data_IF_188904121317
#
_entry.id   IF_188904121317
#
_cell.length_a   1.000
_cell.length_b   1.000
_cell.length_c   1.000
_cell.angle_alpha   90.00
_cell.angle_beta   90.00
_cell.angle_gamma   90.00
#
_symmetry.space_group_name_H-M   'P 1'
#
loop_
_entity.id
_entity.type
_entity.pdbx_description
1 polymer ?
#
# COMPACT_ATOMS: atom_id res chain seq x y z
N UNK A 1 11.19 31.63 39.44
CA UNK A 1 9.95 30.97 38.56
C UNK A 1 9.85 31.90 37.31
N UNK A 2 9.50 30.96 36.40
CA UNK A 2 8.54 31.44 35.22
C UNK A 2 8.68 30.65 34.06
N UNK A 3 7.34 29.74 34.72
CA UNK A 3 6.85 28.89 33.91
C UNK A 3 6.27 29.40 32.40
N UNK A 4 6.93 29.34 31.10
CA UNK A 4 6.33 29.69 30.05
C UNK A 4 5.40 28.28 29.45
N UNK A 5 3.81 29.13 29.79
CA UNK A 5 2.66 28.76 28.95
C UNK A 5 3.02 29.02 27.58
N UNK A 6 3.08 27.70 27.30
CA UNK A 6 2.85 27.14 25.38
C UNK A 6 1.46 27.44 25.18
N UNK A 7 0.69 28.28 24.66
CA UNK A 7 -1.06 28.26 23.66
C UNK A 7 -0.38 27.67 22.85
N UNK A 8 -1.82 26.14 22.41
CA UNK A 8 -1.68 25.27 21.79
C UNK A 8 -2.79 26.38 20.61
N UNK A 9 -2.26 26.32 19.25
CA UNK A 9 -2.92 26.78 18.71
C UNK A 9 -4.17 26.16 18.16
N UNK A 10 -5.51 26.61 18.05
CA UNK A 10 -6.59 25.57 18.07
C UNK A 10 -6.75 26.21 16.34
N UNK A 11 -7.17 24.89 15.34
CA UNK A 11 -7.67 24.27 14.39
C UNK A 11 -9.23 25.44 14.04
N UNK A 12 -9.26 26.93 13.50
CA UNK A 12 -10.10 27.61 13.03
C UNK A 12 -10.75 25.95 12.32
N UNK A 13 -11.96 25.53 12.43
CA UNK A 13 -12.93 25.04 11.23
C UNK A 13 -13.76 25.98 10.62
N UNK A 14 -13.09 26.00 9.21
CA UNK A 14 -14.15 27.13 8.33
C UNK A 14 -15.40 26.74 8.06
N UNK A 15 -16.39 27.33 8.36
CA UNK A 15 -17.35 26.68 8.37
C UNK A 15 -17.53 27.63 6.94
N UNK A 16 -17.89 26.81 6.28
CA UNK A 16 -18.42 27.29 4.59
C UNK A 16 -20.13 27.66 4.82
N UNK A 17 -20.51 29.26 3.75
CA UNK A 17 -21.37 29.13 3.90
C UNK A 17 -22.40 28.47 3.18
N UNK A 18 -23.55 28.32 3.09
CA UNK A 18 -24.81 27.86 2.33
C UNK A 18 -24.53 27.67 0.96
N UNK A 19 -24.21 28.85 0.24
CA UNK A 19 -23.61 29.25 -1.06
C UNK A 19 -22.37 28.62 -1.58
N UNK A 20 -20.95 28.60 -1.21
CA UNK A 20 -19.94 28.06 -1.04
C UNK A 20 -20.63 26.59 -0.96
N UNK A 21 -21.31 25.76 -0.27
CA UNK A 21 -21.21 24.68 0.16
C UNK A 21 -22.06 23.82 -1.04
N UNK A 22 -23.03 25.02 -1.91
CA UNK A 22 -24.07 24.65 -2.93
C UNK A 22 -22.74 24.52 -4.69
N UNK A 23 -21.93 25.36 -3.96
CA UNK A 23 -21.08 25.20 -5.12
C UNK A 23 -19.58 24.20 -5.34
N UNK A 24 -19.50 23.70 -4.22
CA UNK A 24 -18.99 22.70 -4.09
C UNK A 24 -19.42 21.46 -4.27
N UNK A 25 -20.99 20.96 -4.16
CA UNK A 25 -21.54 20.10 -4.67
C UNK A 25 -21.44 19.89 -5.88
N UNK A 26 -22.00 20.87 -6.45
CA UNK A 26 -21.98 21.30 -8.38
C UNK A 26 -20.71 21.36 -8.47
N UNK A 27 -19.71 21.06 -8.11
CA UNK A 27 -18.55 20.94 -8.74
C UNK A 27 -18.17 19.37 -8.34
N UNK A 28 -18.27 18.64 -7.30
CA UNK A 28 -18.23 17.20 -6.81
C UNK A 28 -18.90 16.79 -8.01
N UNK A 29 -20.48 16.95 -8.29
CA UNK A 29 -21.64 16.34 -9.35
C UNK A 29 -20.70 16.08 -10.25
N UNK A 30 -19.99 17.29 -11.30
CA UNK A 30 -19.23 17.81 -12.50
C UNK A 30 -18.08 16.54 -12.11
N UNK A 31 -17.02 16.24 -11.02
CA UNK A 31 -16.08 15.94 -11.68
C UNK A 31 -16.33 13.94 -11.07
N UNK A 32 -17.43 13.66 -10.75
CA UNK A 32 -17.76 12.36 -10.33
C UNK A 32 -18.52 11.64 -12.14
N UNK A 33 -18.40 12.53 -13.08
CA UNK A 33 -18.31 12.23 -14.73
C UNK A 33 -17.06 11.42 -15.34
N UNK A 34 -16.00 11.85 -13.86
CA UNK A 34 -14.35 11.38 -14.59
C UNK A 34 -14.04 10.26 -13.74
N UNK A 35 -14.89 9.90 -12.93
CA UNK A 35 -14.74 8.37 -12.12
C UNK A 35 -14.95 7.22 -12.81
N UNK A 36 -13.91 6.40 -12.88
CA UNK A 36 -13.87 5.24 -13.49
C UNK A 36 -14.37 3.81 -12.89
N UNK A 37 -14.78 3.81 -11.83
CA UNK A 37 -15.42 2.88 -10.85
C UNK A 37 -16.51 2.85 -10.30
N UNK A 38 -17.81 2.14 -11.26
CA UNK A 38 -19.21 2.36 -11.57
C UNK A 38 -19.64 2.13 -9.64
N UNK A 39 -19.26 1.64 -8.84
CA UNK A 39 -19.74 0.97 -7.66
C UNK A 39 -19.58 2.88 -6.77
N UNK A 40 -17.91 3.55 -6.59
CA UNK A 40 -18.03 5.02 -6.78
C UNK A 40 -19.15 5.74 -7.03
N UNK A 41 -18.91 5.50 -8.39
CA UNK A 41 -20.23 6.61 -8.89
C UNK A 41 -21.54 6.36 -8.33
N UNK A 42 -22.06 5.45 -8.42
CA UNK A 42 -23.15 5.18 -7.44
C UNK A 42 -23.42 5.72 -6.50
N UNK A 43 -22.17 5.42 -5.55
CA UNK A 43 -22.31 5.93 -4.17
C UNK A 43 -22.13 7.36 -4.10
N UNK A 44 -21.40 8.34 -5.02
CA UNK A 44 -21.09 9.52 -4.71
C UNK A 44 -22.81 10.12 -5.74
N UNK A 45 -23.51 9.58 -6.28
CA UNK A 45 -24.65 9.91 -6.79
C UNK A 45 -25.84 9.82 -5.81
N UNK A 46 -25.74 8.76 -4.49
CA UNK A 46 -26.58 8.24 -3.55
C UNK A 46 -26.56 9.67 -2.70
N UNK A 47 -25.73 9.86 -2.17
CA UNK A 47 -24.85 10.99 -1.47
C UNK A 47 -25.36 12.44 -2.06
N UNK A 48 -25.28 12.81 -3.23
CA UNK A 48 -25.64 14.28 -3.62
C UNK A 48 -27.00 14.06 -3.45
N UNK A 49 -27.70 12.82 -3.97
CA UNK A 49 -29.69 13.19 -3.14
C UNK A 49 -29.27 13.92 -2.58
N UNK A 50 -28.97 13.11 -1.13
CA UNK A 50 -29.51 13.63 0.42
C UNK A 50 -28.57 14.99 0.69
N UNK A 51 -27.76 15.59 -0.07
CA UNK A 51 -26.89 16.17 0.51
C UNK A 51 -27.61 18.10 -0.19
N UNK A 52 -28.10 17.68 -2.11
CA UNK A 52 -28.78 18.56 -2.35
C UNK A 52 -29.96 18.42 -1.94
N UNK A 53 -30.73 17.40 -1.40
CA UNK A 53 -32.59 17.41 -0.74
C UNK A 53 -32.03 18.34 0.94
N UNK A 54 -31.09 18.69 1.65
CA UNK A 54 -31.01 18.88 2.63
C UNK A 54 -30.55 20.61 2.49
N UNK A 55 -29.77 21.10 1.14
CA UNK A 55 -29.72 22.42 0.85
C UNK A 55 -30.80 23.12 -0.06
N UNK A 56 -31.35 22.13 -0.26
CA UNK A 56 -33.07 23.13 -0.60
C UNK A 56 -33.85 22.99 0.90
N UNK A 57 -34.07 21.95 1.82
CA UNK A 57 -34.77 22.57 3.06
C UNK A 57 -34.11 23.89 4.01
N UNK A 58 -32.49 24.09 3.61
CA UNK A 58 -31.70 24.90 4.23
C UNK A 58 -32.20 26.29 3.39
N UNK A 59 -32.24 26.05 1.78
CA UNK A 59 -32.60 27.19 1.07
C UNK A 59 -34.20 27.95 1.50
N UNK A 60 -35.39 27.26 1.83
CA UNK A 60 -36.24 27.23 2.41
C UNK A 60 -36.24 27.71 3.79
N UNK A 61 -35.87 27.56 4.21
CA UNK A 61 -35.18 28.30 5.77
C UNK A 61 -34.43 29.67 5.90
N UNK A 62 -33.48 29.69 4.86
CA UNK A 62 -32.53 30.45 4.51
C UNK A 62 -31.89 30.87 2.93
N UNK A 63 -32.61 31.80 2.12
CA UNK A 63 -32.20 32.06 0.86
C UNK A 63 -30.70 32.13 0.15
N UNK A 64 -30.45 31.53 -0.20
CA UNK A 64 -28.82 31.41 -0.90
C UNK A 64 -29.00 31.76 -2.91
N UNK A 65 -28.25 31.78 -2.89
CA UNK A 65 -28.13 31.85 -4.77
C UNK A 65 -27.58 30.38 -5.27
N UNK A 66 -29.02 30.06 -5.56
CA UNK A 66 -28.94 29.20 -6.09
C UNK A 66 -29.93 27.80 -5.59
N UNK A 67 -30.25 27.88 -4.29
CA UNK A 67 -31.36 27.39 -3.89
C UNK A 67 -32.30 26.44 -4.35
N UNK A 68 -33.18 27.38 -5.70
CA UNK A 68 -33.85 27.06 -6.06
C UNK A 68 -33.70 25.65 -7.45
N UNK A 69 -32.74 25.83 -7.29
CA UNK A 69 -31.95 24.35 -8.13
C UNK A 69 -31.69 22.75 -7.42
N UNK A 70 -31.92 23.45 -6.17
CA UNK A 70 -31.40 22.30 -5.39
C UNK A 70 -32.35 21.15 -5.38
N UNK A 71 -33.34 21.07 -5.29
CA UNK A 71 -34.53 20.02 -5.75
C UNK A 71 -34.09 19.05 -6.85
N UNK A 72 -34.49 20.15 -8.16
CA UNK A 72 -33.88 19.63 -9.56
C UNK A 72 -32.50 18.89 -9.22
N UNK A 73 -31.73 19.33 -8.61
CA UNK A 73 -30.43 18.35 -8.80
C UNK A 73 -30.31 17.13 -7.93
N UNK A 74 -31.15 17.35 -7.13
CA UNK A 74 -31.29 15.80 -6.26
C UNK A 74 -31.84 14.91 -6.62
N UNK A 75 -33.27 15.16 -7.16
CA UNK A 75 -33.56 14.31 -8.41
C UNK A 75 -32.94 13.64 -9.28
N UNK A 76 -32.28 14.67 -9.92
CA UNK A 76 -31.68 14.19 -10.95
C UNK A 76 -30.12 13.29 -10.61
N UNK A 77 -29.45 13.36 -9.53
CA UNK A 77 -28.84 13.05 -8.87
C UNK A 77 -29.43 11.04 -8.48
N UNK A 78 -31.14 11.42 -7.98
CA UNK A 78 -32.08 9.88 -7.63
C UNK A 78 -31.75 9.50 -9.15
N UNK A 79 -31.82 9.98 -10.06
CA UNK A 79 -32.43 9.12 -11.20
C UNK A 79 -31.08 8.86 -12.11
N UNK A 80 -29.98 9.22 -11.78
CA UNK A 80 -28.70 9.00 -12.24
C UNK A 80 -27.95 7.57 -11.59
N UNK A 81 -27.90 7.72 -10.10
CA UNK A 81 -28.15 6.72 -8.78
C UNK A 81 -28.70 5.81 -8.96
N UNK A 82 -29.85 5.66 -9.86
CA UNK A 82 -30.58 4.16 -10.04
C UNK A 82 -30.32 3.89 -11.41
N UNK A 83 -29.56 4.29 -12.33
CA UNK A 83 -29.39 3.62 -13.69
C UNK A 83 -27.98 3.36 -13.24
N UNK A 84 -27.47 3.80 -12.68
CA UNK A 84 -25.66 3.09 -12.40
C UNK A 84 -25.78 2.09 -11.30
N UNK A 85 -26.68 2.07 -10.19
CA UNK A 85 -27.69 0.99 -9.75
C UNK A 85 -27.64 -0.71 -10.58
N UNK A 86 -28.24 -0.64 -11.82
CA UNK A 86 -28.14 -1.57 -12.91
C UNK A 86 -27.56 -1.92 -13.14
N UNK A 87 -26.19 -1.00 -13.11
CA UNK A 87 -25.17 -1.72 -14.14
C UNK A 87 -23.92 -1.75 -13.41
N UNK A 88 -24.24 -2.42 -11.77
CA UNK A 88 -23.43 -3.28 -10.40
C UNK A 88 -23.94 -4.70 -10.74
N UNK A 89 -23.01 -5.61 -10.73
CA UNK A 89 -22.45 -6.74 -10.76
C UNK A 89 -23.93 -7.03 -9.59
N UNK A 90 -25.11 -8.04 -9.90
CA UNK A 90 -26.03 -8.50 -8.82
C UNK A 90 -25.63 -9.18 -7.66
N UNK A 91 -24.08 -9.60 -7.33
CA UNK A 91 -23.73 -10.36 -6.04
C UNK A 91 -22.70 -9.57 -5.09
N UNK A 92 -23.48 -9.10 -4.19
CA UNK A 92 -22.61 -8.89 -2.85
C UNK A 92 -24.53 -9.19 -1.88
N UNK A 93 -25.04 -10.35 -1.95
CA UNK A 93 -26.26 -10.64 -1.26
C UNK A 93 -26.23 -11.74 0.09
N UNK A 94 -25.21 -11.75 0.81
CA UNK A 94 -24.78 -13.03 1.35
C UNK A 94 -24.68 -12.64 3.25
N UNK A 95 -24.52 -11.40 3.34
CA UNK A 95 -23.73 -10.62 4.45
C UNK A 95 -24.52 -10.07 4.92
N UNK A 96 -25.65 -9.09 4.23
CA UNK A 96 -26.95 -8.18 4.64
C UNK A 96 -27.87 -8.77 5.37
N UNK A 97 -28.28 -9.98 4.60
CA UNK A 97 -29.45 -11.09 5.05
C UNK A 97 -30.04 -11.63 6.10
N UNK A 98 -28.54 -11.92 6.57
CA UNK A 98 -28.91 -12.76 7.78
C UNK A 98 -29.04 -11.72 8.97
N UNK A 99 -28.69 -10.65 8.88
CA UNK A 99 -29.22 -10.06 10.09
C UNK A 99 -30.56 -8.80 9.69
N UNK A 100 -31.01 -8.80 8.91
CA UNK A 100 -32.13 -8.14 8.22
C UNK A 100 -33.56 -8.88 7.98
N UNK A 101 -33.24 -10.34 8.23
CA UNK A 101 -34.55 -11.18 8.10
C UNK A 101 -35.12 -11.74 9.33
N UNK A 102 -33.81 -11.95 11.00
CA UNK A 102 -34.68 -11.28 11.99
C UNK A 102 -35.43 -10.13 12.47
N UNK A 103 -35.03 -8.72 12.08
CA UNK A 103 -35.91 -7.90 12.46
C UNK A 103 -37.39 -7.40 11.61
N UNK A 104 -37.31 -7.52 10.58
CA UNK A 104 -38.99 -7.76 9.92
C UNK A 104 -40.00 -8.66 10.07
N UNK A 105 -39.71 -9.45 11.27
CA UNK A 105 -40.59 -10.09 11.50
C UNK A 105 -41.41 -9.73 12.98
N UNK A 106 -40.90 -8.95 13.63
CA UNK A 106 -41.58 -8.34 14.82
C UNK A 106 -41.79 -6.53 14.82
N UNK A 107 -42.24 -6.55 13.82
CA UNK A 107 -42.64 -4.93 13.74
C UNK A 107 -44.13 -4.42 13.45
N UNK A 108 -44.91 -5.49 13.95
CA UNK A 108 -46.79 -5.25 14.37
C UNK A 108 -47.02 -5.42 14.79
N UNK A 109 -46.63 -5.24 16.34
CA UNK A 109 -47.22 -4.92 17.79
C UNK A 109 -46.68 -3.63 18.92
N UNK A 110 -45.60 -3.04 18.25
CA UNK A 110 -45.61 -2.50 19.59
C UNK A 110 -45.32 -0.34 19.19
N UNK A 111 -46.49 -0.22 18.67
CA UNK A 111 -46.39 1.19 18.60
C UNK A 111 -46.46 2.34 20.55
N UNK A 112 -46.37 1.34 21.28
CA UNK A 112 -46.19 1.78 22.38
C UNK A 112 -44.24 1.98 23.20
N UNK A 113 -44.18 1.21 22.54
CA UNK A 113 -41.98 1.38 22.87
C UNK A 113 -41.25 1.72 22.20
N UNK A 114 -41.49 3.32 21.18
CA UNK A 114 -41.16 4.04 20.54
C UNK A 114 -39.96 4.88 20.91
N UNK A 115 -40.23 5.44 22.27
CA UNK A 115 -39.43 5.85 22.89
C UNK A 115 -38.38 5.54 23.30
N UNK A 116 -38.05 4.43 23.73
CA UNK A 116 -36.78 3.38 24.18
C UNK A 116 -36.53 2.86 23.28
N UNK A 117 -36.72 2.11 22.28
CA UNK A 117 -36.15 1.95 20.99
C UNK A 117 -35.49 2.46 20.41
N UNK A 118 -35.68 3.64 20.04
CA UNK A 118 -34.88 5.15 19.84
C UNK A 118 -33.65 5.01 20.72
N UNK A 119 -33.94 5.48 21.60
CA UNK A 119 -31.97 5.19 22.71
C UNK A 119 -31.71 4.24 23.12
N UNK A 120 -32.22 3.00 22.81
CA UNK A 120 -31.69 1.64 22.51
C UNK A 120 -30.80 1.19 21.42
N UNK A 121 -31.09 1.87 20.61
CA UNK A 121 -30.36 1.94 18.90
C UNK A 121 -29.33 2.90 18.97
N UNK A 122 -29.48 4.33 19.43
CA UNK A 122 -28.87 5.07 19.52
C UNK A 122 -27.38 5.00 20.53
N UNK A 123 -28.15 4.37 21.55
CA UNK A 123 -26.84 3.79 22.36
C UNK A 123 -25.44 2.59 22.02
N UNK A 124 -26.68 1.67 21.07
CA UNK A 124 -25.80 0.97 20.25
C UNK A 124 -24.91 0.96 19.26
N UNK A 125 -25.45 2.30 18.63
CA UNK A 125 -24.63 3.03 17.64
C UNK A 125 -23.20 3.32 18.39
N UNK A 126 -23.81 4.41 19.81
CA UNK A 126 -22.68 5.08 20.23
C UNK A 126 -21.59 3.67 20.51
N UNK A 127 -22.30 2.99 21.21
CA UNK A 127 -21.52 1.44 21.81
C UNK A 127 -20.52 0.99 20.95
N UNK A 128 -21.17 0.88 19.53
CA UNK A 128 -20.13 0.40 18.43
C UNK A 128 -19.10 1.03 17.79
N UNK A 129 -19.12 2.59 17.93
CA UNK A 129 -18.40 3.66 17.62
C UNK A 129 -17.30 4.29 18.68
N UNK A 130 -18.08 3.62 19.94
CA UNK A 130 -17.34 3.57 21.04
C UNK A 130 -16.17 2.52 20.93
N UNK A 131 -16.89 1.48 21.02
CA UNK A 131 -16.00 -0.23 20.87
C UNK A 131 -15.18 0.03 19.73
N UNK A 132 -15.49 0.62 18.66
CA UNK A 132 -14.46 0.81 17.20
C UNK A 132 -13.11 1.93 17.74
N UNK A 133 -13.18 3.00 18.56
CA UNK A 133 -12.19 3.55 19.44
C UNK A 133 -11.36 2.58 20.40
N UNK A 134 -11.77 1.83 21.06
CA UNK A 134 -10.79 0.64 21.77
C UNK A 134 -9.73 0.09 21.20
N UNK A 135 -8.73 -0.13 21.11
CA UNK A 135 -7.59 -0.92 20.79
C UNK A 135 -8.01 -2.20 20.58
N UNK A 136 -8.22 -3.21 21.50
CA UNK A 136 -8.49 -4.02 22.02
C UNK A 136 -9.63 -4.53 20.89
N UNK A 137 -10.70 -4.30 20.43
CA UNK A 137 -12.29 -4.49 19.76
C UNK A 137 -11.10 -4.28 17.96
N UNK A 138 -10.48 -3.30 18.00
CA UNK A 138 -9.71 -3.45 16.56
C UNK A 138 -9.18 -4.56 16.43
N UNK A 139 -8.24 -4.54 17.18
CA UNK A 139 -7.16 -5.96 17.15
C UNK A 139 -8.31 -7.05 17.11
N UNK A 140 -9.40 -7.41 17.80
CA UNK A 140 -9.80 -8.65 17.61
C UNK A 140 -10.96 -8.47 16.44
N UNK A 141 -11.27 -7.77 15.92
CA UNK A 141 -11.65 -7.34 14.44
C UNK A 141 -10.61 -7.32 13.36
N UNK A 142 -9.48 -7.23 13.61
CA UNK A 142 -8.07 -7.77 12.65
C UNK A 142 -8.12 -9.19 12.37
N UNK A 143 -8.26 -9.61 13.66
CA UNK A 143 -7.79 -11.03 13.58
C UNK A 143 -9.20 -11.78 12.93
N UNK A 144 -9.99 -11.21 12.83
CA UNK A 144 -11.52 -12.16 12.79
C UNK A 144 -11.54 -11.81 10.70
N UNK A 145 -10.69 -10.58 10.74
CA UNK A 145 -10.57 -10.41 9.06
C UNK A 145 -9.72 -10.99 8.18
N UNK A 146 -8.42 -11.40 9.00
CA UNK A 146 -7.25 -11.95 8.89
C UNK A 146 -7.57 -13.55 8.35
N UNK A 147 -8.70 -14.07 9.27
CA UNK A 147 -9.48 -15.35 9.06
C UNK A 147 -9.88 -15.78 8.01
N UNK A 148 -10.77 -14.21 8.05
CA UNK A 148 -11.82 -14.55 6.41
C UNK A 148 -11.03 -14.27 5.46
N UNK A 149 -10.10 -13.68 5.59
CA UNK A 149 -9.29 -13.76 3.90
C UNK A 149 -8.95 -12.37 3.50
N UNK A 150 -9.22 -11.18 4.31
CA UNK A 150 -9.35 -9.85 4.04
C UNK A 150 -8.11 -8.99 4.79
N UNK A 151 -6.63 -9.75 4.56
CA UNK A 151 -5.47 -10.02 4.78
C UNK A 151 -5.06 -7.93 4.68
N UNK A 152 -5.48 -7.39 3.47
CA UNK A 152 -5.20 -6.19 3.71
C UNK A 152 -5.21 -5.24 4.59
N UNK A 153 -7.01 -5.19 4.99
CA UNK A 153 -7.44 -4.70 5.76
C UNK A 153 -7.39 -5.00 7.35
N UNK A 154 -6.69 -6.41 7.34
CA UNK A 154 -6.13 -6.55 8.58
C UNK A 154 -4.64 -6.12 8.98
N UNK A 155 -4.02 -6.21 7.82
CA UNK A 155 -2.87 -5.30 8.16
C UNK A 155 -2.73 -4.24 8.25
N UNK A 156 -3.91 -3.11 7.67
CA UNK A 156 -4.21 -1.95 7.81
C UNK A 156 -4.28 -1.61 8.95
N UNK A 157 -5.46 -2.67 10.11
CA UNK A 157 -5.61 -2.49 10.99
C UNK A 157 -4.64 -2.13 11.88
N UNK A 158 -3.25 -3.69 12.10
CA UNK A 158 -2.86 -3.87 12.91
C UNK A 158 -1.08 -2.76 12.96
N UNK A 159 -1.47 -2.10 11.76
CA UNK A 159 -0.35 -1.16 11.43
C UNK A 159 -0.66 0.15 12.06
N UNK A 160 -2.39 0.55 11.82
CA UNK A 160 -3.13 1.25 12.98
C UNK A 160 -2.79 1.28 14.15
N UNK A 161 -2.55 0.14 14.95
CA UNK A 161 -2.78 -0.37 16.27
C UNK A 161 -0.64 -0.17 16.99
N UNK A 162 -0.25 -0.59 16.07
CA UNK A 162 1.39 -0.33 16.15
C UNK A 162 1.73 -0.73 17.57
N UNK A 163 2.10 -0.46 18.36
CA UNK A 163 2.92 -1.44 19.49
C UNK A 163 1.53 -2.32 20.54
N UNK A 164 0.29 -2.01 20.11
CA UNK A 164 -0.57 -2.72 21.09
C UNK A 164 -0.13 -4.63 20.51
N UNK A 165 -0.05 -4.84 21.77
CA UNK A 165 0.15 -6.32 21.59
C UNK A 165 1.41 -7.01 20.73
N UNK A 166 0.65 -7.69 19.82
CA UNK A 166 1.46 -8.60 19.17
C UNK A 166 1.37 -8.41 17.85
N UNK A 167 0.85 -6.82 17.21
CA UNK A 167 0.62 -6.00 15.97
C UNK A 167 1.14 -6.46 15.35
N UNK A 168 2.52 -6.04 15.37
CA UNK A 168 3.91 -6.28 15.07
C UNK A 168 4.06 -7.97 14.08
N UNK A 169 4.25 -9.03 15.06
CA UNK A 169 4.00 -10.15 14.73
C UNK A 169 2.89 -10.69 14.03
N UNK A 170 1.76 -9.83 13.73
CA UNK A 170 0.32 -10.29 12.94
C UNK A 170 0.63 -9.40 11.55
N UNK A 171 1.46 -9.00 11.29
CA UNK A 171 1.72 -8.55 10.39
C UNK A 171 2.78 -8.82 9.39
N UNK A 172 3.91 -9.56 10.32
CA UNK A 172 4.50 -10.35 9.80
C UNK A 172 4.26 -11.78 9.23
N UNK A 173 3.26 -12.37 9.77
CA UNK A 173 2.48 -13.52 9.74
C UNK A 173 2.04 -13.30 8.17
N UNK A 174 0.82 -11.95 7.66
CA UNK A 174 0.29 -12.20 6.85
C UNK A 174 1.07 -11.61 5.73
N UNK A 175 2.61 -10.91 5.96
CA UNK A 175 3.35 -10.53 4.91
C UNK A 175 3.91 -12.14 4.40
N UNK A 176 4.24 -13.01 5.39
CA UNK A 176 4.25 -13.94 4.94
C UNK A 176 3.53 -15.66 4.34
N UNK A 177 2.33 -15.24 4.72
CA UNK A 177 1.31 -16.05 4.00
C UNK A 177 1.12 -15.14 2.46
N UNK A 178 1.16 -13.83 2.44
CA UNK A 178 0.98 -13.06 1.12
C UNK A 178 2.44 -13.73 0.37
N UNK A 179 3.58 -13.98 0.88
CA UNK A 179 4.90 -14.43 -0.07
C UNK A 179 4.30 -15.62 -0.19
N UNK A 180 3.91 -16.45 0.44
CA UNK A 180 3.79 -17.85 0.25
C UNK A 180 2.70 -17.83 -0.93
N UNK A 181 1.32 -17.13 -0.65
CA UNK A 181 0.36 -17.47 -1.71
C UNK A 181 0.27 -17.07 -3.08
N UNK A 182 1.22 -15.67 -3.46
CA UNK A 182 1.41 -15.03 -4.82
C UNK A 182 1.98 -16.06 -5.71
N UNK A 183 1.76 -15.92 -6.80
CA UNK A 183 2.60 -16.51 -7.95
C UNK A 183 4.10 -16.34 -7.85
N UNK A 184 4.39 -17.32 -8.22
CA UNK A 184 6.19 -16.49 -8.68
C UNK A 184 6.15 -15.17 -9.72
N UNK A 185 6.60 -14.82 -9.82
CA UNK A 185 6.72 -13.13 -10.32
C UNK A 185 5.91 -12.20 -9.99
N UNK A 186 4.95 -12.22 -9.00
CA UNK A 186 3.94 -11.79 -8.66
C UNK A 186 4.57 -10.88 -7.65
N UNK A 187 4.36 -9.12 -6.91
CA UNK A 187 4.11 -8.55 -6.33
C UNK A 187 3.62 -8.51 -4.58
N UNK A 188 4.30 -8.52 -3.85
CA UNK A 188 4.03 -8.81 -2.00
C UNK A 188 5.00 -7.40 -1.46
N UNK A 189 3.69 -6.92 -0.28
CA UNK A 189 4.52 -5.90 0.29
C UNK A 189 5.90 -6.68 1.29
N UNK A 190 6.30 -6.29 2.16
CA UNK A 190 7.53 -6.39 2.70
C UNK A 190 8.01 -5.23 3.31
N UNK A 191 7.93 -5.07 4.88
CA UNK A 191 7.89 -3.70 5.32
C UNK A 191 7.61 -2.75 4.71
N UNK A 192 7.73 -1.58 4.28
CA UNK A 192 7.33 -0.40 3.64
C UNK A 192 7.42 -0.44 2.04
N UNK A 193 7.90 -1.08 1.46
CA UNK A 193 8.12 -1.42 0.30
C UNK A 193 7.74 -2.33 -1.10
N UNK A 194 7.20 -2.27 -2.17
CA UNK A 194 7.06 -3.42 -2.76
C UNK A 194 8.05 -4.76 -3.33
N UNK A 195 7.99 -5.50 -3.10
CA UNK A 195 8.80 -6.74 -3.57
C UNK A 195 7.78 -7.95 -4.88
N UNK A 196 8.73 -8.24 -5.67
CA UNK A 196 8.46 -9.26 -6.24
C UNK A 196 9.44 -10.24 -5.97
N UNK A 197 8.43 -11.31 -6.07
CA UNK A 197 8.74 -12.75 -5.26
C UNK A 197 9.71 -13.71 -6.89
N UNK A 198 10.61 -13.65 -6.85
CA UNK A 198 11.47 -14.78 -7.61
C UNK A 198 11.72 -16.08 -7.27
N UNK A 199 11.88 -16.68 -6.51
CA UNK A 199 12.04 -18.26 -6.24
C UNK A 199 11.26 -18.01 -4.37
N UNK A 200 10.67 -19.43 -4.24
CA UNK A 200 10.76 -20.10 -3.27
C UNK A 200 11.04 -21.50 -2.80
N UNK A 201 11.81 -21.65 -1.61
CA UNK A 201 12.88 -22.91 -1.62
C UNK A 201 12.46 -23.03 -0.05
N UNK A 202 12.57 -24.31 0.25
CA UNK A 202 12.50 -25.03 1.68
C UNK A 202 12.64 -23.87 2.54
N UNK A 203 11.22 -23.72 2.34
CA UNK A 203 10.81 -22.37 3.44
C UNK A 203 11.49 -20.97 3.28
N UNK A 204 12.00 -20.43 2.01
CA UNK A 204 12.36 -19.09 1.66
C UNK A 204 12.30 -18.84 1.04
N UNK A 205 12.25 -17.53 0.73
CA UNK A 205 11.72 -17.06 -0.41
C UNK A 205 12.23 -15.80 -0.79
N UNK A 206 13.29 -15.30 -2.40
CA UNK A 206 14.02 -14.81 -3.20
C UNK A 206 12.95 -13.14 -3.53
N UNK A 207 12.74 -12.44 -3.12
CA UNK A 207 13.03 -11.20 -3.38
C UNK A 207 13.32 -10.18 -4.07
N UNK A 208 13.03 -9.52 -5.03
CA UNK A 208 13.80 -8.32 -5.83
C UNK A 208 12.93 -7.04 -5.61
N UNK A 209 13.26 -6.01 -5.39
CA UNK A 209 12.61 -4.54 -5.11
C UNK A 209 11.64 -4.17 -6.13
N UNK A 210 10.23 -4.11 -6.19
CA UNK A 210 9.45 -4.53 -7.44
C UNK A 210 10.10 -2.72 -8.42
N UNK A 211 9.88 -1.65 -7.33
CA UNK A 211 10.79 -0.69 -7.72
C UNK A 211 11.64 -0.10 -8.45
N UNK A 212 12.47 0.15 -9.28
CA UNK A 212 14.18 0.75 -9.24
C UNK A 212 14.24 1.41 -8.45
N UNK A 213 15.84 1.44 -8.75
CA UNK A 213 16.66 2.58 -7.41
C UNK A 213 17.63 3.44 -8.44
N UNK A 214 17.52 4.56 -9.21
CA UNK A 214 18.54 5.02 -9.89
C UNK A 214 18.82 6.05 -9.16
N UNK A 215 18.69 6.63 -7.68
CA UNK A 215 19.77 7.43 -7.03
C UNK A 215 20.92 7.09 -6.44
N UNK A 216 21.26 5.93 -6.67
CA UNK A 216 22.69 5.60 -5.86
C UNK A 216 23.34 4.69 -7.46
N UNK A 217 24.68 5.18 -7.29
CA UNK A 217 25.79 4.75 -7.81
C UNK A 217 26.21 3.42 -7.46
N UNK A 218 27.38 2.43 -8.19
CA UNK A 218 27.85 1.22 -7.46
C UNK A 218 28.78 1.94 -6.78
N UNK A 219 29.52 2.85 -6.86
CA UNK A 219 30.48 3.41 -6.09
C UNK A 219 30.51 4.88 -6.41
N UNK A 220 31.09 5.83 -5.15
CA UNK A 220 31.11 7.38 -5.01
C UNK A 220 31.88 7.95 -6.03
N UNK A 221 33.02 7.18 -6.40
CA UNK A 221 34.45 7.53 -7.23
C UNK A 221 34.56 6.58 -8.41
N UNK A 222 34.99 7.78 -9.45
CA UNK A 222 35.95 6.39 -10.48
C UNK A 222 36.74 6.06 -10.18
N UNK A 223 37.58 4.72 -9.23
CA UNK A 223 37.96 4.15 -8.96
C UNK A 223 37.86 2.38 -9.30
N UNK A 224 38.90 1.54 -9.20
CA UNK A 224 38.71 0.07 -8.81
C UNK A 224 38.24 0.07 -7.56
N UNK A 225 36.77 -1.09 -8.36
CA UNK A 225 36.14 -1.62 -6.93
C UNK A 225 35.48 -2.50 -7.39
N UNK A 226 35.16 -3.49 -6.24
CA UNK A 226 34.66 -4.63 -6.27
C UNK A 226 33.00 -4.46 -5.16
N UNK A 227 32.34 -6.09 -5.33
CA UNK A 227 31.25 -5.52 -4.74
C UNK A 227 31.62 -5.92 -3.38
N UNK A 228 33.01 -6.15 -2.37
CA UNK A 228 33.23 -6.17 -1.32
C UNK A 228 33.42 -4.84 -1.02
N UNK A 229 33.87 -4.19 -1.59
CA UNK A 229 34.44 -2.41 -1.12
C UNK A 229 33.66 -1.92 -1.70
N UNK A 230 32.49 -1.89 -2.15
CA UNK A 230 32.19 -1.03 -2.99
C UNK A 230 30.91 0.02 -2.00
N UNK A 231 30.47 1.35 -2.66
CA UNK A 231 29.81 2.22 -1.69
C UNK A 231 28.38 1.58 -1.37
N UNK A 232 27.63 0.86 -2.93
CA UNK A 232 26.26 0.61 -2.62
C UNK A 232 26.31 -0.54 -1.35
N UNK A 233 26.94 -1.62 -2.05
CA UNK A 233 26.74 -2.12 -0.93
C UNK A 233 26.93 -2.24 0.68
N UNK A 234 27.82 -1.51 1.16
CA UNK A 234 27.98 -0.26 2.47
C UNK A 234 26.30 0.52 2.47
N UNK A 235 25.49 0.61 1.64
CA UNK A 235 24.25 1.66 2.30
C UNK A 235 23.65 0.47 1.87
N UNK A 236 23.42 -0.47 0.83
CA UNK A 236 22.22 -1.62 1.30
C UNK A 236 22.27 -2.41 2.29
N UNK A 237 23.69 -2.88 2.87
CA UNK A 237 23.28 -3.56 4.55
C UNK A 237 23.62 -2.73 5.35
N UNK A 238 23.38 -1.35 5.61
CA UNK A 238 23.86 -0.41 6.46
C UNK A 238 22.67 0.54 6.58
N UNK A 239 22.53 1.28 5.99
CA UNK A 239 21.64 2.99 5.94
C UNK A 239 20.08 2.52 5.40
N UNK A 240 19.96 1.23 4.16
CA UNK A 240 18.75 0.93 3.92
C UNK A 240 18.19 0.09 4.54
N UNK A 241 18.76 -0.56 5.19
CA UNK A 241 18.33 -1.37 6.35
C UNK A 241 17.83 -0.80 7.96
N UNK A 242 17.98 0.47 7.70
CA UNK A 242 18.19 0.78 9.16
C UNK A 242 17.39 2.28 9.03
N UNK A 243 16.92 2.76 7.80
CA UNK A 243 16.23 3.76 7.37
C UNK A 243 14.61 3.65 7.93
N UNK A 244 14.20 3.32 8.54
CA UNK A 244 12.67 2.65 8.90
C UNK A 244 11.43 1.97 8.22
N UNK A 245 12.47 1.58 6.89
CA UNK A 245 11.88 0.72 5.58
C UNK A 245 11.00 -0.84 6.41
N UNK A 246 11.95 -1.36 7.18
CA UNK A 246 11.47 -2.38 7.55
C UNK A 246 12.09 -2.49 9.54
N UNK A 247 10.29 -3.43 10.04
CA UNK A 247 10.21 -3.26 11.54
C UNK A 247 11.19 -4.02 12.16
N UNK A 248 11.89 -3.94 13.77
CA UNK A 248 12.80 -5.02 14.18
C UNK A 248 12.64 -6.97 13.83
N UNK A 249 11.04 -7.10 13.73
CA UNK A 249 10.42 -8.49 13.60
C UNK A 249 10.70 -8.48 11.73
N UNK A 250 10.52 -7.85 10.84
CA UNK A 250 10.93 -7.78 9.33
C UNK A 250 12.15 -8.29 9.43
N UNK A 251 12.99 -7.34 9.60
CA UNK A 251 14.75 -7.44 9.81
C UNK A 251 14.95 -8.62 10.31
N UNK A 252 14.36 -9.44 11.34
CA UNK A 252 15.04 -10.64 11.41
C UNK A 252 14.80 -11.69 10.70
N UNK A 253 13.91 -11.41 9.66
CA UNK A 253 13.13 -12.50 8.76
C UNK A 253 14.26 -12.24 7.19
N UNK A 254 14.95 -11.21 6.81
CA UNK A 254 16.08 -11.16 6.25
C UNK A 254 17.37 -12.39 6.42
N UNK A 255 17.48 -13.16 5.87
CA UNK A 255 18.64 -13.89 5.80
C UNK A 255 19.83 -13.08 5.40
N UNK A 256 20.74 -13.40 5.99
CA UNK A 256 22.41 -13.08 5.76
C UNK A 256 22.31 -14.71 5.04
N UNK A 257 23.33 -13.88 3.69
CA UNK A 257 23.63 -14.85 2.30
C UNK A 257 25.18 -15.05 1.84
N UNK A 258 25.44 -16.03 1.54
CA UNK A 258 26.78 -15.83 1.16
C UNK A 258 26.55 -15.58 -0.34
N UNK A 259 27.10 -14.65 -0.45
CA UNK A 259 26.64 -13.58 -2.31
C UNK A 259 28.42 -14.11 -2.51
N UNK A 260 28.03 -14.97 -4.19
CA UNK A 260 29.41 -15.45 -4.93
C UNK A 260 29.67 -13.93 -5.41
N UNK A 261 30.52 -13.53 -5.72
CA UNK A 261 31.33 -12.86 -6.83
C UNK A 261 32.33 -13.44 -7.85
N UNK A 262 31.69 -13.76 -9.08
CA UNK A 262 32.03 -14.35 -9.76
C UNK A 262 32.98 -13.31 -11.05
N UNK A 263 33.69 -13.62 -11.51
CA UNK A 263 34.58 -12.97 -12.03
C UNK A 263 33.71 -12.37 -13.40
N UNK A 264 33.89 -11.71 -14.50
CA UNK A 264 33.91 -11.17 -15.92
C UNK A 264 33.96 -12.73 -16.74
N UNK A 265 33.40 -13.64 -17.28
CA UNK A 265 34.14 -14.51 -18.07
C UNK A 265 34.63 -13.60 -19.63
N UNK A 266 34.00 -13.33 -19.82
CA UNK A 266 34.45 -12.29 -21.30
C UNK A 266 36.08 -11.77 -20.90
N UNK A 267 35.95 -10.68 -19.78
CA UNK A 267 37.58 -9.90 -19.86
C UNK A 267 38.47 -10.62 -18.60
N UNK A 268 38.01 -11.74 -18.29
CA UNK A 268 38.71 -12.12 -16.77
C UNK A 268 38.69 -11.08 -15.78
N UNK A 269 37.84 -9.95 -15.87
CA UNK A 269 37.91 -9.17 -14.22
C UNK A 269 37.71 -9.86 -13.16
N UNK A 270 38.49 -9.99 -12.19
CA UNK A 270 38.27 -10.89 -11.07
C UNK A 270 37.11 -9.88 -10.37
N UNK A 271 36.01 -10.50 -9.71
CA UNK A 271 34.64 -10.30 -9.39
C UNK A 271 34.91 -9.75 -7.52
N UNK A 272 36.68 -10.28 -7.11
CA UNK A 272 36.90 -10.17 -5.70
C UNK A 272 36.26 -11.16 -4.79
N UNK A 273 36.64 -11.10 -3.33
CA UNK A 273 36.01 -12.45 -2.88
C UNK A 273 34.42 -12.37 -2.24
N UNK A 274 33.72 -13.44 -1.70
CA UNK A 274 32.56 -13.28 -1.94
C UNK A 274 32.20 -13.31 -0.21
N UNK A 275 30.93 -12.29 -0.28
CA UNK A 275 30.65 -11.34 0.73
C UNK A 275 29.38 -12.51 1.65
N UNK A 276 28.85 -11.93 3.06
CA UNK A 276 27.88 -12.23 3.56
C UNK A 276 27.00 -10.86 3.80
N UNK A 277 25.76 -10.95 3.12
CA UNK A 277 25.17 -9.84 2.86
C UNK A 277 23.65 -9.68 2.91
N UNK A 278 22.88 -9.76 3.66
CA UNK A 278 21.04 -9.37 3.53
C UNK A 278 21.08 -8.92 2.47
N UNK A 279 21.63 -8.02 1.93
CA UNK A 279 20.78 -7.29 0.60
C UNK A 279 21.81 -7.25 -0.43
N UNK A 280 21.72 -7.93 -1.71
CA UNK A 280 22.71 -7.87 -2.89
C UNK A 280 21.88 -6.97 -4.26
N UNK A 281 23.22 -7.29 -5.38
CA UNK A 281 22.35 -6.91 -6.39
C UNK A 281 22.74 -8.47 -7.27
N UNK A 282 21.71 -8.74 -8.31
CA UNK A 282 22.53 -10.23 -9.12
C UNK A 282 23.34 -10.28 -9.49
N UNK A 283 24.04 -11.08 -9.83
CA UNK A 283 24.94 -10.88 -10.76
C UNK A 283 24.62 -11.65 -12.65
N UNK A 284 25.18 -11.85 -13.18
CA UNK A 284 25.23 -12.79 -14.57
C UNK A 284 24.47 -13.64 -14.34
N UNK A 285 25.27 -14.55 -13.99
CA UNK A 285 24.20 -15.90 -13.62
C UNK A 285 23.23 -16.20 -13.07
N UNK A 286 23.08 -15.48 -11.91
CA UNK A 286 21.67 -15.50 -11.28
C UNK A 286 20.49 -14.48 -12.05
N UNK A 287 20.86 -13.52 -12.49
CA UNK A 287 20.38 -12.37 -13.55
C UNK A 287 19.83 -13.48 -14.65
N UNK A 288 20.62 -14.38 -15.43
CA UNK A 288 19.86 -15.35 -16.60
C UNK A 288 19.08 -16.22 -16.37
N UNK A 289 18.76 -16.76 -14.66
CA UNK A 289 18.39 -17.75 -14.09
C UNK A 289 16.95 -16.69 -14.24
N UNK A 290 16.73 -15.43 -13.93
CA UNK A 290 15.84 -14.99 -13.06
C UNK A 290 15.39 -14.19 -14.62
N UNK A 291 15.92 -13.77 -15.70
CA UNK A 291 15.33 -13.23 -16.69
C UNK A 291 14.20 -12.85 -17.13
N UNK A 292 13.62 -13.73 -17.45
CA UNK A 292 12.15 -14.27 -17.55
C UNK A 292 10.99 -14.39 -17.15
N UNK A 293 11.67 -14.26 -15.51
CA UNK A 293 10.61 -13.82 -14.23
C UNK A 293 10.55 -11.91 -14.40
N UNK A 294 11.54 -11.46 -14.45
CA UNK A 294 11.75 -9.93 -14.12
C UNK A 294 10.92 -9.43 -15.51
N UNK A 295 10.79 -9.81 -16.51
CA UNK A 295 10.01 -9.29 -17.77
C UNK A 295 10.75 -7.83 -18.16
N UNK A 296 10.05 -7.18 -18.54
CA UNK A 296 10.08 -5.84 -19.04
C UNK A 296 10.99 -4.64 -17.52
N UNK A 297 11.29 -5.12 -16.42
CA UNK A 297 12.00 -4.78 -14.86
C UNK A 297 13.08 -5.39 -15.17
N UNK A 298 14.15 -6.33 -16.12
CA UNK A 298 15.30 -6.78 -16.35
C UNK A 298 15.73 -5.47 -17.05
N UNK A 299 15.24 -4.64 -17.58
CA UNK A 299 15.72 -3.59 -18.47
C UNK A 299 16.46 -2.38 -17.50
N UNK A 300 17.90 -2.23 -18.35
CA UNK A 300 18.51 -1.27 -17.84
C UNK A 300 19.25 -1.35 -16.36
N UNK A 301 19.36 -2.47 -15.74
CA UNK A 301 19.68 -3.06 -14.40
C UNK A 301 21.11 -3.39 -14.56
N UNK A 302 21.66 -2.77 -13.56
CA UNK A 302 23.14 -2.65 -13.26
C UNK A 302 23.32 -4.56 -12.51
N UNK A 303 23.77 -5.38 -12.49
CA UNK A 303 24.80 -6.09 -11.90
C UNK A 303 26.07 -5.80 -11.08
N UNK A 304 26.31 -7.25 -10.30
CA UNK A 304 27.28 -6.77 -9.14
C UNK A 304 29.07 -7.17 -10.18
N UNK A 305 28.63 -7.97 -11.13
CA UNK A 305 29.67 -8.61 -12.18
C UNK A 305 30.41 -7.55 -12.49
N UNK A 306 32.03 -7.28 -12.46
CA UNK A 306 32.88 -6.45 -12.67
C UNK A 306 32.68 -6.51 -14.39
N UNK A 307 32.91 -5.69 -15.03
CA UNK A 307 33.05 -5.31 -16.12
C UNK A 307 34.28 -5.47 -17.09
N UNK A 308 35.32 -4.83 -18.33
CA UNK A 308 35.88 -4.92 -18.77
C UNK A 308 37.61 -4.47 -18.03
N UNK A 309 37.40 -3.42 -16.65
CA UNK A 309 37.89 -3.74 -15.73
C UNK A 309 36.93 -3.26 -14.62
N UNK A 310 37.93 -2.99 -13.13
CA UNK A 310 37.23 -3.12 -11.59
C UNK A 310 36.67 -1.50 -12.25
N UNK A 311 36.66 -0.83 -12.85
CA UNK A 311 36.28 1.34 -12.75
C UNK A 311 34.61 0.67 -13.55
N UNK A 312 34.51 -0.53 -14.02
CA UNK A 312 32.83 -0.78 -14.14
C UNK A 312 32.34 -2.00 -14.06
N UNK A 313 31.13 -2.22 -14.19
CA UNK A 313 29.80 -2.97 -13.24
C UNK A 313 29.28 -3.28 -14.91
N UNK A 314 28.74 -4.71 -14.62
CA UNK A 314 27.69 -5.01 -16.14
C UNK A 314 26.80 -4.63 -16.10
N UNK A 315 25.80 -4.38 -16.73
CA UNK A 315 24.28 -4.22 -16.92
C UNK A 315 23.53 -4.69 -17.88
N UNK A 316 22.73 -4.38 -17.80
CA UNK A 316 21.44 -5.13 -18.57
C UNK A 316 21.05 -3.95 -19.56
N UNK A 317 21.01 -4.05 -21.10
CA UNK A 317 20.78 -2.70 -22.23
C UNK A 317 18.99 -2.92 -21.97
N UNK A 318 18.37 -1.62 -22.73
CA UNK A 318 17.26 -1.34 -22.72
C UNK A 318 16.69 -2.46 -23.54
N UNK A 319 17.47 -3.35 -24.57
CA UNK A 319 16.67 -4.83 -25.43
C UNK A 319 16.61 -5.69 -24.74
N UNK A 320 17.33 -5.71 -22.91
CA UNK A 320 17.40 -6.89 -22.29
C UNK A 320 18.67 -7.57 -22.16
N UNK A 321 19.50 -7.54 -22.62
CA UNK A 321 20.91 -7.86 -23.34
C UNK A 321 21.97 -7.45 -22.02
N UNK A 322 22.96 -8.22 -21.96
CA UNK A 322 24.09 -8.09 -20.59
C UNK A 322 25.10 -7.50 -21.42
N UNK A 323 25.60 -6.34 -21.18
CA UNK A 323 26.54 -5.48 -21.78
C UNK A 323 27.68 -6.02 -20.81
N UNK A 324 28.52 -6.85 -21.39
CA UNK A 324 30.17 -7.39 -20.46
C UNK A 324 30.83 -6.50 -20.30
N UNK A 325 31.15 -5.55 -21.35
CA UNK A 325 31.73 -4.04 -21.13
C UNK A 325 31.90 -3.36 -19.90
N UNK A 326 30.68 -3.08 -19.57
CA UNK A 326 30.35 -2.44 -18.04
C UNK A 326 30.13 -1.16 -17.99
N UNK A 327 29.19 -0.62 -17.62
CA UNK A 327 28.89 0.37 -16.82
C UNK A 327 29.33 1.33 -16.13
N UNK A 328 30.04 2.81 -15.77
CA UNK A 328 31.20 3.30 -14.90
C UNK A 328 30.32 2.87 -13.44
N UNK A 329 31.35 2.69 -12.24
CA UNK A 329 31.07 2.56 -10.97
C UNK A 329 30.40 4.09 -10.65
N UNK A 330 30.51 5.17 -11.18
CA UNK A 330 30.33 6.45 -10.43
C UNK A 330 29.15 6.60 -11.17
N UNK A 331 28.74 6.16 -12.17
CA UNK A 331 27.59 7.20 -13.11
C UNK A 331 26.18 6.46 -12.78
N UNK A 332 25.42 7.48 -12.32
CA UNK A 332 24.08 7.08 -12.53
C UNK A 332 23.55 6.66 -13.62
N UNK A 333 22.51 5.37 -13.96
CA UNK A 333 22.28 5.48 -15.69
C UNK A 333 22.02 3.78 -15.37
N UNK A 334 22.25 2.99 -14.97
CA UNK A 334 21.76 1.82 -14.81
C UNK A 334 21.27 1.50 -13.52
N UNK A 335 19.88 1.40 -13.29
CA UNK A 335 18.98 1.17 -12.04
C UNK A 335 19.43 -0.10 -11.61
N UNK A 336 19.46 0.32 -9.99
CA UNK A 336 19.40 -0.85 -9.40
C UNK A 336 17.90 -1.72 -8.73
N UNK A 337 18.30 -2.97 -8.56
CA UNK A 337 16.76 -3.86 -8.15
C UNK A 337 17.49 -4.48 -6.69
N UNK A 338 17.68 -4.14 -5.74
CA UNK A 338 18.18 -4.98 -4.46
C UNK A 338 17.37 -6.16 -4.51
N UNK A 339 17.83 -7.54 -3.83
CA UNK A 339 17.75 -8.50 -3.51
C UNK A 339 17.99 -8.78 -2.24
N UNK A 340 16.65 -9.83 -1.67
CA UNK A 340 17.20 -10.40 -0.45
C UNK A 340 16.50 -11.63 -0.02
N UNK A 341 16.98 -12.92 0.51
CA UNK A 341 16.26 -13.80 0.92
C UNK A 341 15.47 -13.57 2.32
N UNK A 342 14.19 -13.94 2.23
CA UNK A 342 13.58 -13.69 3.48
C UNK A 342 13.21 -15.76 3.83
N UNK A 343 13.27 -15.46 5.70
CA UNK A 343 12.82 -16.58 5.67
C UNK A 343 11.01 -16.63 5.55
N UNK A 344 10.49 -18.02 5.59
CA UNK A 344 9.19 -18.06 5.82
C UNK A 344 8.71 -18.90 6.84
N UNK A 345 9.89 -19.87 7.69
CA UNK A 345 9.39 -20.58 9.06
C UNK A 345 9.31 -19.95 9.84
#
# INVERSE_FOLDING_TARGET
>A
MAKGDKKKKKKEVIELTPAERFVQLKTLKRATRCLLVDEDVYRIYVRLTKDFAQMDELGKETPFEGCEECAALSEECAALAKEWEKKLPAEREVISRTVTTTVKKQEEDDNKKKGIAKWVVLVVIVAMIVCYNVPATRYQLAGLSAKVGFDKWASSTYEKLGDYKDCKNQIVLLEKKAIEKVKIGGVVKFGTCDWMVLERTDGKALLTKYMADNKHPYHDKSEKVTWESCALRKYLNGEFLEDGKFTPEELAMILTTNVANVANEEFGTDGGKNTQDKVFLMNEPEFTKYKKKLKAKAKTMRLRTPGKDATATTYVSALGDIITYGFPVDENGACIRPTMWVNLK
#
